data_IF_192256497671
#
_entry.id   IF_192256497671
#
_cell.length_a   1.000
_cell.length_b   1.000
_cell.length_c   1.000
_cell.angle_alpha   90.00
_cell.angle_beta   90.00
_cell.angle_gamma   90.00
#
_symmetry.space_group_name_H-M   'P 1'
#
loop_
_entity.id
_entity.type
_entity.pdbx_description
1 polymer ?
#
# COMPACT_ATOMS: atom_id res chain seq x y z
N UNK A 1 -18.03 3.12 4.39
CA UNK A 1 -16.88 3.25 4.24
C UNK A 1 -16.54 2.78 2.82
N UNK A 2 -16.33 3.86 1.83
CA UNK A 2 -15.89 3.23 0.33
C UNK A 2 -14.14 3.01 0.65
N UNK A 3 -13.50 1.92 0.26
CA UNK A 3 -12.21 1.72 0.17
C UNK A 3 -12.24 1.43 -1.62
N UNK A 4 -10.95 1.93 -2.10
CA UNK A 4 -10.35 2.13 -3.21
C UNK A 4 -9.31 1.35 -3.37
N UNK A 5 -9.29 0.42 -3.13
CA UNK A 5 -8.78 -0.91 -3.80
C UNK A 5 -7.53 -0.68 -2.85
N UNK A 6 -7.50 -0.14 -1.90
CA UNK A 6 -6.18 0.51 -1.08
C UNK A 6 -5.35 1.33 -1.69
N UNK A 7 -5.62 1.99 -2.89
CA UNK A 7 -5.13 3.42 -3.61
C UNK A 7 -4.64 4.32 -2.67
N UNK A 8 -5.16 5.08 -2.00
CA UNK A 8 -4.86 6.01 -1.10
C UNK A 8 -3.88 5.90 -0.19
N UNK A 9 -3.80 4.44 0.42
CA UNK A 9 -3.00 3.62 1.31
C UNK A 9 -1.75 3.38 0.91
N UNK A 10 -1.56 3.10 -0.33
CA UNK A 10 -0.11 2.80 -0.93
C UNK A 10 0.36 4.34 -1.40
N UNK A 11 -0.22 4.91 -1.78
CA UNK A 11 0.42 6.49 -1.87
C UNK A 11 0.70 6.98 -0.33
N UNK A 12 -0.04 7.09 0.54
CA UNK A 12 0.28 7.28 1.57
C UNK A 12 1.58 7.05 2.36
N UNK A 13 1.93 5.23 2.09
CA UNK A 13 2.89 4.87 2.66
C UNK A 13 4.29 4.87 1.83
N UNK A 14 4.13 5.27 0.38
CA UNK A 14 4.49 5.49 -0.46
C UNK A 14 5.28 7.11 -0.08
N UNK A 15 4.19 7.94 0.42
CA UNK A 15 4.56 9.10 0.97
C UNK A 15 5.43 9.27 2.39
N UNK A 16 5.95 8.42 2.70
CA UNK A 16 6.43 8.00 4.22
C UNK A 16 5.55 8.25 5.45
N UNK A 17 3.97 7.81 4.79
CA UNK A 17 2.86 7.94 6.50
C UNK A 17 3.08 6.43 6.77
N UNK A 18 3.47 5.96 8.05
CA UNK A 18 3.28 5.10 8.45
C UNK A 18 1.89 4.17 8.52
N UNK A 19 1.17 3.20 8.13
CA UNK A 19 -0.17 2.78 8.10
C UNK A 19 -0.63 1.97 8.93
N UNK A 20 -1.90 2.30 9.46
CA UNK A 20 -2.86 1.34 10.44
C UNK A 20 -3.73 1.17 10.16
N UNK A 21 -3.88 -0.50 10.00
CA UNK A 21 -5.36 -0.65 8.90
C UNK A 21 -5.47 -1.61 9.47
N UNK A 22 -7.02 -1.92 9.27
CA UNK A 22 -7.67 -3.16 9.99
C UNK A 22 -7.07 -4.88 8.77
N UNK A 23 -7.17 -5.52 9.46
CA UNK A 23 -6.70 -7.04 9.06
C UNK A 23 -8.12 -7.58 8.10
N UNK A 24 -8.51 -6.25 6.92
CA UNK A 24 -9.53 -7.06 5.96
C UNK A 24 -9.13 -6.04 4.52
N UNK A 25 -10.20 -6.29 3.53
CA UNK A 25 -10.21 -5.28 2.84
C UNK A 25 -9.04 -5.95 1.88
N UNK A 26 -8.45 -5.15 0.70
CA UNK A 26 -7.12 -5.14 0.12
C UNK A 26 -5.71 -4.97 0.88
N UNK A 27 -6.07 -4.79 2.67
CA UNK A 27 -4.60 -4.02 2.87
C UNK A 27 -4.17 -5.14 3.27
N UNK A 28 -3.92 -6.51 3.50
CA UNK A 28 -3.43 -7.67 3.77
C UNK A 28 -2.31 -7.84 2.63
N UNK A 29 -3.08 -7.61 1.21
CA UNK A 29 -2.39 -8.26 0.28
C UNK A 29 -1.77 -6.99 -0.19
N UNK A 30 -1.59 -5.94 -0.21
CA UNK A 30 -1.09 -4.71 -0.12
C UNK A 30 0.18 -4.53 0.32
N UNK A 31 -0.12 -4.67 2.06
CA UNK A 31 1.30 -4.64 2.80
C UNK A 31 1.83 -5.43 2.41
N UNK A 32 3.50 -5.22 2.75
CA UNK A 32 4.53 -6.43 3.02
C UNK A 32 3.83 -7.27 3.60
N UNK A 33 4.16 -8.87 3.90
CA UNK A 33 4.11 -9.62 5.07
C UNK A 33 4.52 -9.40 6.03
N UNK A 34 6.15 -9.43 6.17
CA UNK A 34 6.99 -8.77 7.33
C UNK A 34 6.34 -7.74 8.28
N UNK A 35 5.50 -6.56 8.06
CA UNK A 35 4.62 -5.45 8.50
C UNK A 35 3.83 -5.85 9.12
N UNK A 36 2.93 -6.88 8.81
CA UNK A 36 1.33 -7.17 9.24
C UNK A 36 1.18 -7.26 10.68
N UNK A 37 2.16 -8.16 11.48
CA UNK A 37 2.38 -7.86 12.89
C UNK A 37 2.29 -6.34 13.05
N UNK A 38 2.79 -5.38 12.78
CA UNK A 38 3.01 -4.20 13.18
C UNK A 38 2.07 -2.94 12.54
N UNK A 39 1.24 -3.32 11.71
CA UNK A 39 0.18 -2.43 11.21
C UNK A 39 -1.31 -2.57 10.88
N UNK A 40 -1.27 -4.00 10.62
CA UNK A 40 -2.74 -4.89 10.62
C UNK A 40 -3.58 -4.92 12.02
N UNK A 41 -4.79 -4.46 12.48
CA UNK A 41 -4.83 -4.85 13.65
C UNK A 41 -6.70 -5.67 13.13
N UNK A 42 -7.46 -6.47 14.25
CA UNK A 42 -8.25 -7.21 14.13
C UNK A 42 -9.27 -6.46 15.12
N UNK A 43 -9.10 -5.49 15.89
CA UNK A 43 -9.95 -5.39 16.93
C UNK A 43 -9.90 -3.75 17.20
N UNK A 44 -10.64 -3.45 17.43
CA UNK A 44 -10.44 -1.70 17.92
C UNK A 44 -9.14 -1.55 19.48
N UNK A 45 -9.41 -2.62 20.05
CA UNK A 45 -8.20 -2.71 21.64
C UNK A 45 -6.64 -2.83 20.54
N UNK A 46 -6.28 -3.39 20.08
CA UNK A 46 -5.57 -3.81 19.40
C UNK A 46 -5.21 -2.24 18.22
N UNK A 47 -5.88 -2.05 17.45
CA UNK A 47 -5.55 -0.42 16.89
C UNK A 47 -5.07 0.55 17.92
N UNK A 48 -6.16 0.73 19.46
CA UNK A 48 -5.63 1.44 20.25
C UNK A 48 -3.93 1.55 20.52
N UNK A 49 -4.16 0.16 20.97
CA UNK A 49 -2.70 -0.42 21.85
C UNK A 49 -1.49 0.03 20.43
N UNK A 50 -1.64 -0.60 18.85
CA UNK A 50 -1.09 -0.36 17.70
C UNK A 50 -0.51 1.53 18.24
N UNK A 51 -1.74 1.79 17.69
CA UNK A 51 -1.69 3.92 17.35
C UNK A 51 -1.06 4.49 18.94
N UNK A 52 -1.33 3.96 19.88
CA UNK A 52 -0.40 4.62 21.14
C UNK A 52 1.38 4.38 20.73
N UNK A 53 1.40 3.06 20.28
CA UNK A 53 3.19 2.63 20.08
C UNK A 53 3.65 3.79 18.89
N UNK A 54 2.69 3.81 17.58
CA UNK A 54 3.05 4.24 16.68
C UNK A 54 3.33 6.24 17.14
N UNK A 55 2.30 6.46 17.59
CA UNK A 55 2.63 7.69 18.22
C UNK A 55 4.17 8.05 18.89
N UNK A 56 3.80 7.22 20.14
CA UNK A 56 5.41 7.24 21.01
C UNK A 56 6.96 6.80 20.14
N UNK A 57 6.46 6.05 19.34
CA UNK A 57 7.73 5.18 18.46
C UNK A 57 7.88 6.17 17.18
N UNK A 58 7.46 6.90 16.96
CA UNK A 58 7.40 7.70 15.73
C UNK A 58 8.49 8.32 14.92
N UNK A 59 9.43 8.84 15.98
CA UNK A 59 10.66 9.04 15.59
C UNK A 59 11.99 7.63 15.47
N UNK A 60 11.56 6.52 15.96
CA UNK A 60 12.67 5.71 15.73
C UNK A 60 11.87 4.76 14.70
N UNK A 61 10.96 5.01 14.00
CA UNK A 61 10.26 4.41 12.89
C UNK A 61 10.60 5.11 11.39
N UNK A 62 11.55 5.94 11.56
CA UNK A 62 12.18 6.05 10.08
C UNK A 62 12.45 5.40 9.12
N UNK A 63 13.43 4.24 9.88
CA UNK A 63 13.84 3.03 8.79
C UNK A 63 12.85 2.48 8.25
N UNK A 64 11.31 2.08 8.76
CA UNK A 64 10.42 1.36 8.25
C UNK A 64 9.04 2.24 7.29
N UNK A 65 9.31 3.56 7.47
CA UNK A 65 8.48 4.24 6.64
C UNK A 65 9.61 4.13 5.10
N UNK A 66 10.69 4.39 5.30
CA UNK A 66 11.73 4.47 4.22
C UNK A 66 11.60 2.87 3.28
N UNK A 67 11.45 1.78 4.21
CA UNK A 67 11.27 0.35 3.49
C UNK A 67 9.95 0.40 3.02
N UNK A 68 8.89 1.13 4.04
CA UNK A 68 7.50 0.84 3.09
C UNK A 68 7.50 1.70 1.52
N UNK A 69 7.79 2.71 2.20
CA UNK A 69 8.01 3.77 0.82
C UNK A 69 8.82 3.12 -0.39
N UNK A 70 9.65 2.02 -0.18
CA UNK A 70 10.34 1.34 -1.30
C UNK A 70 9.84 0.50 -1.70
N UNK A 71 8.61 -0.17 -1.13
CA UNK A 71 8.20 -1.64 -1.36
C UNK A 71 7.12 -0.88 -1.92
N UNK A 72 6.37 0.04 -1.54
CA UNK A 72 5.22 0.74 -2.48
C UNK A 72 5.70 1.37 -3.90
N UNK A 73 6.60 1.88 -4.46
CA UNK A 73 7.38 2.27 -5.36
C UNK A 73 6.68 1.60 -6.57
N UNK A 74 7.06 0.03 -6.72
CA UNK A 74 6.76 -0.86 -7.37
C UNK A 74 5.06 -0.89 -7.77
N UNK A 75 4.33 0.24 -7.30
CA UNK A 75 2.89 0.15 -7.72
C UNK A 75 2.74 1.63 -8.08
N UNK A 76 3.74 2.60 -8.20
CA UNK A 76 3.45 3.56 -8.74
C UNK A 76 3.07 4.13 -10.08
N UNK A 77 2.48 4.85 -10.24
CA UNK A 77 2.13 5.10 -11.98
C UNK A 77 3.26 5.21 -12.78
N UNK A 78 4.33 5.89 -12.12
CA UNK A 78 5.53 5.91 -12.97
C UNK A 78 6.16 4.56 -13.50
N UNK A 79 6.15 3.63 -12.73
CA UNK A 79 6.58 2.58 -13.11
C UNK A 79 5.71 1.18 -13.46
N UNK A 80 4.31 1.83 -13.24
CA UNK A 80 3.07 0.92 -14.17
C UNK A 80 3.12 1.24 -15.35
N UNK A 81 3.06 2.63 -15.97
CA UNK A 81 2.51 3.49 -17.37
C UNK A 81 2.79 2.42 -18.87
N UNK A 82 4.40 1.70 -18.53
CA UNK A 82 5.06 1.35 -19.46
C UNK A 82 3.80 -0.17 -19.84
N UNK A 83 3.88 -0.51 -18.82
CA UNK A 83 3.02 -1.83 -18.94
C UNK A 83 1.66 -1.73 -19.38
N UNK A 84 0.71 -0.56 -18.71
CA UNK A 84 -0.19 -0.23 -18.82
C UNK A 84 -0.25 0.02 -21.05
N UNK A 85 0.43 0.97 -21.21
CA UNK A 85 0.64 1.18 -22.72
C UNK A 85 0.82 -0.14 -23.49
N UNK A 86 1.80 -0.66 -23.13
CA UNK A 86 1.68 -2.23 -23.86
C UNK A 86 0.55 -2.64 -23.88
N UNK A 87 -0.38 -3.33 -22.54
CA UNK A 87 -1.07 -3.94 -22.78
C UNK A 87 -2.76 -3.23 -23.70
N UNK A 88 -2.37 -1.40 -23.69
CA UNK A 88 -3.26 -1.36 -24.87
C UNK A 88 -2.46 -0.89 -25.94
N UNK A 89 -1.53 -1.05 -26.37
CA UNK A 89 -1.43 -1.23 -27.89
C UNK A 89 -1.88 -2.43 -28.37
N UNK A 90 -1.31 -3.48 -28.03
CA UNK A 90 -1.82 -5.31 -28.12
C UNK A 90 -3.01 -5.07 -28.35
N UNK A 91 -4.30 -4.48 -27.64
CA UNK A 91 -5.38 -4.60 -28.06
C UNK A 91 -5.84 -4.12 -28.98
N UNK A 92 -5.44 -2.70 -29.17
CA UNK A 92 -5.65 -1.79 -30.21
C UNK A 92 -5.48 -2.75 -31.77
N UNK A 93 -4.03 -3.33 -31.73
CA UNK A 93 -3.43 -4.10 -32.54
C UNK A 93 -4.12 -5.44 -32.98
N UNK A 94 -4.71 -6.28 -31.99
CA UNK A 94 -5.93 -6.91 -32.20
C UNK A 94 -7.39 -7.20 -32.75
N UNK A 95 -7.56 -5.54 -32.66
CA UNK A 95 -8.86 -5.02 -33.37
C UNK A 95 -8.79 -4.54 -34.71
N UNK A 96 -7.70 -4.55 -34.42
CA UNK A 96 -7.80 -4.10 -36.72
C UNK A 96 -7.26 -5.25 -37.04
N UNK A 97 -6.88 -6.36 -36.96
CA UNK A 97 -6.49 -7.58 -37.66
C UNK A 97 -8.30 -8.13 -37.39
N UNK A 98 -9.22 -8.28 -37.05
CA UNK A 98 -10.49 -8.25 -37.43
C UNK A 98 -11.12 -7.32 -38.32
#
# INVERSE_FOLDING_TARGET
>A
IQENFGFSVTEAMYCHVLPLLPNRLSYPEILPKKFHRQFLYESTAEMDAKLRYLLQEYRNLDHVRRELAEAMNQFTWKNRIDEFDHIFEQLVARQRSH
#
